data_IF_347873514034
#
_entry.id   IF_347873514034
#
_cell.length_a   1.000
_cell.length_b   1.000
_cell.length_c   1.000
_cell.angle_alpha   90.00
_cell.angle_beta   90.00
_cell.angle_gamma   90.00
#
_symmetry.space_group_name_H-M   'P 1'
#
loop_
_entity.id
_entity.type
_entity.pdbx_description
1 polymer ?
#
# COMPACT_ATOMS: atom_id res chain seq x y z
N UNK A 1 -34.05 -3.12 35.88
CA UNK A 1 -34.53 -2.82 34.56
C UNK A 1 -34.32 -2.47 34.32
N UNK A 2 -34.06 -2.54 32.56
CA UNK A 2 -33.54 -1.51 31.55
C UNK A 2 -35.15 -1.39 30.76
N UNK A 3 -35.69 -0.29 30.62
CA UNK A 3 -36.91 0.41 29.78
C UNK A 3 -36.23 0.30 28.30
N UNK A 4 -37.23 -1.04 27.78
CA UNK A 4 -36.96 -1.32 26.51
C UNK A 4 -38.15 -0.26 25.69
N UNK A 5 -39.29 0.59 26.31
CA UNK A 5 -40.16 1.19 25.51
C UNK A 5 -39.90 2.09 24.27
N UNK A 6 -40.21 2.35 23.66
CA UNK A 6 -40.31 3.05 22.17
C UNK A 6 -40.25 4.49 22.68
N UNK A 7 -40.47 4.86 23.62
CA UNK A 7 -40.33 6.17 23.67
C UNK A 7 -39.15 6.41 24.47
N UNK A 8 -38.24 5.45 25.17
CA UNK A 8 -36.58 5.63 25.84
C UNK A 8 -35.84 5.87 24.37
N UNK A 9 -35.10 6.68 24.13
CA UNK A 9 -34.04 6.81 23.40
C UNK A 9 -32.80 5.87 23.55
N UNK A 10 -32.83 5.34 22.51
CA UNK A 10 -31.77 4.04 22.26
C UNK A 10 -30.35 4.73 22.53
N UNK A 11 -29.40 4.08 22.72
CA UNK A 11 -28.41 5.03 23.50
C UNK A 11 -27.84 4.91 21.78
N UNK A 12 -26.58 5.92 21.63
CA UNK A 12 -26.07 5.80 20.37
C UNK A 12 -24.76 4.97 20.12
N UNK A 13 -24.68 4.13 19.47
CA UNK A 13 -24.20 2.89 19.02
C UNK A 13 -22.36 3.43 19.08
N UNK A 14 -21.50 2.75 19.25
CA UNK A 14 -20.41 3.52 19.80
C UNK A 14 -19.63 3.43 18.20
N UNK A 15 -18.78 4.19 17.87
CA UNK A 15 -18.01 4.31 16.53
C UNK A 15 -16.84 3.21 16.46
N UNK A 16 -16.98 1.98 15.49
CA UNK A 16 -15.79 0.80 15.72
C UNK A 16 -14.53 1.48 15.78
N UNK A 17 -13.74 1.21 16.63
CA UNK A 17 -12.23 1.20 16.42
C UNK A 17 -11.59 0.43 15.62
N UNK A 18 -11.52 -0.72 15.41
CA UNK A 18 -11.31 -1.45 15.08
C UNK A 18 -12.21 -2.74 14.02
N UNK A 19 -11.73 -3.53 13.09
CA UNK A 19 -12.71 -4.51 12.26
C UNK A 19 -13.25 -5.57 13.31
N UNK A 20 -12.29 -6.01 14.55
CA UNK A 20 -12.91 -7.22 15.43
C UNK A 20 -14.16 -6.55 16.11
N UNK A 21 -14.01 -5.06 16.03
CA UNK A 21 -15.48 -4.36 16.90
C UNK A 21 -16.46 -5.15 16.23
N UNK A 22 -16.15 -4.61 14.52
CA UNK A 22 -17.60 -4.64 13.76
C UNK A 22 -17.47 -6.13 13.80
N UNK A 23 -16.53 -7.09 13.50
CA UNK A 23 -17.02 -8.37 14.26
C UNK A 23 -17.67 -8.80 15.52
N UNK A 24 -17.30 -8.47 16.49
CA UNK A 24 -18.53 -8.67 17.84
C UNK A 24 -19.34 -7.95 17.82
N UNK A 25 -19.79 -7.22 17.48
CA UNK A 25 -21.49 -6.23 17.29
C UNK A 25 -22.23 -7.33 16.10
N UNK A 26 -21.35 -8.15 15.03
CA UNK A 26 -22.29 -8.82 14.16
C UNK A 26 -22.94 -10.43 14.63
N UNK A 27 -21.48 -10.68 15.44
CA UNK A 27 -21.77 -11.98 16.51
C UNK A 27 -22.92 -11.88 17.63
N UNK A 28 -22.97 -10.67 18.28
CA UNK A 28 -24.22 -10.20 18.70
C UNK A 28 -25.13 -10.25 18.21
N UNK A 29 -25.40 -9.64 16.77
CA UNK A 29 -26.60 -9.55 15.69
C UNK A 29 -26.81 -11.26 15.61
N UNK A 30 -26.04 -11.83 15.55
CA UNK A 30 -26.40 -13.21 14.81
C UNK A 30 -26.99 -14.07 16.27
N UNK A 31 -26.31 -13.76 17.23
CA UNK A 31 -26.92 -14.84 18.67
C UNK A 31 -28.31 -14.22 18.94
N UNK A 32 -28.57 -13.00 19.18
CA UNK A 32 -30.22 -12.26 18.93
C UNK A 32 -31.00 -12.68 17.36
N UNK A 33 -30.31 -12.84 16.67
CA UNK A 33 -30.87 -13.04 15.46
C UNK A 33 -31.44 -14.40 15.25
N UNK A 34 -30.92 -15.63 16.14
CA UNK A 34 -31.19 -17.48 16.55
C UNK A 34 -31.97 -16.95 17.08
N UNK A 35 -33.16 -15.98 17.64
CA UNK A 35 -34.07 -16.73 18.27
C UNK A 35 -35.18 -15.60 17.73
N UNK A 36 -35.12 -14.63 17.05
CA UNK A 36 -35.80 -13.61 16.31
C UNK A 36 -36.34 -13.45 14.77
N UNK A 37 -35.18 -14.20 14.08
CA UNK A 37 -35.17 -13.36 12.86
C UNK A 37 -35.37 -14.89 11.69
N UNK A 38 -36.08 -14.20 10.80
CA UNK A 38 -36.38 -15.59 9.77
C UNK A 38 -34.85 -16.40 9.53
N UNK A 39 -34.96 -17.82 8.84
CA UNK A 39 -33.83 -18.01 8.97
C UNK A 39 -32.89 -17.55 7.48
N UNK A 40 -33.52 -17.07 6.61
CA UNK A 40 -32.95 -16.40 5.31
C UNK A 40 -32.02 -15.20 5.74
N UNK A 41 -32.83 -14.54 7.11
CA UNK A 41 -32.10 -13.43 7.79
C UNK A 41 -30.95 -13.43 8.69
N UNK A 42 -31.12 -14.78 9.08
CA UNK A 42 -29.74 -15.66 9.78
C UNK A 42 -29.19 -15.74 9.09
N UNK A 43 -29.00 -16.44 7.42
CA UNK A 43 -27.88 -17.15 6.84
C UNK A 43 -27.29 -15.77 6.44
N UNK A 44 -27.97 -14.84 6.14
CA UNK A 44 -27.57 -13.62 5.51
C UNK A 44 -26.54 -13.00 6.62
N UNK A 45 -27.04 -12.53 7.71
CA UNK A 45 -25.94 -12.11 9.07
C UNK A 45 -24.79 -13.36 9.28
N UNK A 46 -25.03 -14.87 9.18
CA UNK A 46 -23.73 -15.67 9.32
C UNK A 46 -23.33 -15.35 8.15
N UNK A 47 -23.53 -15.70 7.13
CA UNK A 47 -22.58 -15.04 5.59
C UNK A 47 -21.64 -13.42 5.87
N UNK A 48 -21.88 -12.45 6.47
CA UNK A 48 -21.86 -11.18 6.85
C UNK A 48 -20.84 -11.54 8.00
N UNK A 49 -21.18 -12.17 8.99
CA UNK A 49 -20.14 -12.72 10.12
C UNK A 49 -19.00 -13.49 9.63
N UNK A 50 -19.50 -14.17 8.60
CA UNK A 50 -18.34 -15.19 8.10
C UNK A 50 -17.01 -14.22 6.98
N UNK A 51 -17.89 -13.48 6.20
CA UNK A 51 -17.64 -12.57 5.48
C UNK A 51 -15.99 -11.62 6.57
N UNK A 52 -16.72 -11.28 7.05
CA UNK A 52 -16.06 -10.05 8.40
C UNK A 52 -15.06 -10.98 8.59
N UNK A 53 -15.23 -11.98 9.21
CA UNK A 53 -13.85 -12.93 9.92
C UNK A 53 -12.62 -13.28 8.92
N UNK A 54 -12.98 -13.40 7.68
CA UNK A 54 -12.43 -14.39 6.72
C UNK A 54 -11.54 -13.65 5.81
N UNK A 55 -12.12 -12.39 5.29
CA UNK A 55 -11.82 -11.63 4.50
C UNK A 55 -11.96 -9.96 5.09
N UNK A 56 -12.22 -9.26 5.82
CA UNK A 56 -11.90 -7.84 6.08
C UNK A 56 -10.68 -8.29 7.00
N UNK A 57 -10.97 -8.67 7.95
CA UNK A 57 -10.15 -9.02 9.25
C UNK A 57 -8.70 -9.63 8.58
N UNK A 58 -8.38 -10.02 7.48
CA UNK A 58 -7.25 -10.27 6.72
C UNK A 58 -6.67 -8.39 5.83
N UNK A 59 -7.15 -7.64 5.67
CA UNK A 59 -6.98 -6.26 5.20
C UNK A 59 -6.54 -5.28 6.56
N UNK A 60 -6.04 -4.47 5.90
CA UNK A 60 -5.37 -3.32 6.71
C UNK A 60 -6.50 -1.86 6.74
N UNK A 61 -6.87 -1.65 8.30
CA UNK A 61 -8.00 -0.82 8.10
C UNK A 61 -7.30 0.73 9.05
N UNK A 62 -7.58 1.71 8.29
CA UNK A 62 -7.19 2.85 9.31
C UNK A 62 -8.75 3.36 9.88
N UNK A 63 -8.90 3.70 10.98
CA UNK A 63 -9.64 4.11 12.01
C UNK A 63 -10.81 5.00 11.59
N UNK A 64 -10.25 5.79 10.35
CA UNK A 64 -11.29 6.50 9.56
C UNK A 64 -12.13 5.68 8.36
N UNK A 65 -11.68 4.61 7.87
CA UNK A 65 -12.28 3.84 7.28
C UNK A 65 -13.41 2.57 7.50
N UNK A 66 -13.57 2.81 8.90
CA UNK A 66 -14.58 1.83 9.56
C UNK A 66 -15.74 2.09 9.12
N UNK A 67 -16.13 3.81 9.59
CA UNK A 67 -17.42 3.97 9.22
C UNK A 67 -17.98 3.38 7.81
N UNK A 68 -16.87 3.54 6.54
CA UNK A 68 -17.37 3.16 5.16
C UNK A 68 -17.79 1.53 5.18
N UNK A 69 -16.89 0.54 5.94
CA UNK A 69 -17.04 -0.57 6.09
C UNK A 69 -19.11 -1.25 6.47
N UNK A 70 -18.89 -0.31 8.16
CA UNK A 70 -20.21 0.02 8.77
C UNK A 70 -21.18 0.11 7.35
N UNK A 71 -21.31 1.48 7.30
CA UNK A 71 -22.15 1.57 5.70
C UNK A 71 -22.70 0.90 4.96
N UNK A 72 -21.28 0.68 4.40
CA UNK A 72 -21.71 -1.03 3.59
C UNK A 72 -22.92 -2.22 3.74
N UNK A 73 -22.16 -2.51 5.03
CA UNK A 73 -22.97 -3.47 5.56
C UNK A 73 -24.86 -3.35 6.12
N UNK A 74 -24.24 -2.12 6.19
CA UNK A 74 -25.84 -1.46 6.63
C UNK A 74 -26.73 -1.53 5.27
N UNK A 75 -26.04 -1.26 3.98
CA UNK A 75 -26.79 -0.81 2.53
C UNK A 75 -26.89 -2.69 2.26
N UNK A 76 -26.17 -3.88 2.74
CA UNK A 76 -26.53 -5.19 2.39
C UNK A 76 -28.11 -5.42 3.24
N UNK A 77 -27.95 -4.81 4.61
CA UNK A 77 -28.90 -4.91 5.28
C UNK A 77 -30.01 -4.38 5.07
N UNK A 78 -30.10 -3.11 4.79
CA UNK A 78 -31.20 -2.37 3.79
C UNK A 78 -31.63 -3.06 2.31
N UNK A 79 -30.78 -3.84 1.38
CA UNK A 79 -30.61 -4.24 0.71
C UNK A 79 -32.02 -5.58 0.83
N UNK A 80 -31.65 -6.27 1.61
CA UNK A 80 -31.90 -7.48 1.83
C UNK A 80 -34.05 -6.70 2.60
N UNK A 81 -34.24 -6.28 3.45
CA UNK A 81 -35.19 -5.44 3.79
C UNK A 81 -36.31 -4.60 2.56
N UNK A 82 -35.30 -4.14 1.58
CA UNK A 82 -36.12 -3.52 0.01
C UNK A 82 -36.39 -4.83 -0.87
N UNK A 83 -36.17 -5.88 -0.87
CA UNK A 83 -36.27 -7.25 -1.44
C UNK A 83 -37.84 -8.04 -0.87
N UNK A 84 -37.52 -7.54 0.30
CA UNK A 84 -38.99 -8.48 1.16
C UNK A 84 -39.69 -7.32 0.89
N UNK A 85 -40.03 -5.70 1.02
CA UNK A 85 -41.01 -4.71 0.94
C UNK A 85 -41.16 -4.50 -0.73
N UNK A 86 -40.70 -5.41 -1.51
CA UNK A 86 -40.82 -5.13 -3.11
C UNK A 86 -41.93 -7.07 -3.36
N UNK A 87 -41.38 -7.53 -2.42
CA UNK A 87 -42.21 -9.39 -3.02
C UNK A 87 -41.33 -9.78 -4.04
N UNK A 88 -40.61 -9.10 -4.27
CA UNK A 88 -39.58 -9.86 -5.46
C UNK A 88 -38.54 -11.18 -5.42
N UNK A 89 -38.14 -11.22 -3.72
CA UNK A 89 -37.45 -12.38 -3.54
C UNK A 89 -37.79 -12.55 -2.30
N UNK A 90 -37.45 -13.49 -1.52
CA UNK A 90 -36.86 -13.96 -0.31
C UNK A 90 -35.90 -13.40 0.44
N UNK A 91 -34.82 -12.38 -0.25
CA UNK A 91 -33.94 -12.35 0.22
C UNK A 91 -32.98 -12.86 0.20
N UNK A 92 -33.11 -14.23 -0.36
CA UNK A 92 -32.13 -15.58 -0.53
C UNK A 92 -30.60 -15.03 -0.86
N UNK A 93 -30.64 -13.50 -2.15
CA UNK A 93 -29.79 -13.96 -2.99
C UNK A 93 -28.87 -12.67 -2.62
N UNK A 94 -29.02 -11.84 -1.62
CA UNK A 94 -28.67 -10.85 -1.15
C UNK A 94 -27.11 -11.15 -0.12
N UNK A 95 -27.11 -12.30 0.31
CA UNK A 95 -25.92 -12.74 0.70
C UNK A 95 -24.92 -12.88 -0.06
N UNK A 96 -25.11 -12.77 -1.50
CA UNK A 96 -24.45 -12.38 -2.55
C UNK A 96 -23.37 -11.80 -2.97
N UNK A 97 -24.09 -10.60 -2.51
CA UNK A 97 -23.62 -9.24 -2.14
C UNK A 97 -21.91 -9.55 -0.84
N UNK A 98 -22.00 -10.64 -0.13
CA UNK A 98 -20.96 -10.80 1.07
C UNK A 98 -19.60 -11.35 0.29
N UNK A 99 -19.21 -10.00 -0.86
CA UNK A 99 -17.53 -10.54 -1.50
C UNK A 99 -17.11 -9.43 -1.51
N UNK A 100 -15.81 -9.28 -2.03
CA UNK A 100 -14.82 -8.53 -2.19
C UNK A 100 -15.28 -7.91 -3.55
N UNK A 101 -16.06 -8.65 -4.33
CA UNK A 101 -16.35 -8.12 -5.53
C UNK A 101 -17.72 -7.73 -5.80
N UNK A 102 -18.07 -7.40 -4.73
CA UNK A 102 -19.41 -6.41 -4.40
C UNK A 102 -19.56 -4.82 -5.19
N UNK A 103 -20.06 -4.60 -5.97
CA UNK A 103 -19.64 -2.91 -6.86
C UNK A 103 -19.39 -1.69 -5.77
N UNK A 104 -20.64 -2.37 -4.68
CA UNK A 104 -20.47 -0.62 -3.74
C UNK A 104 -19.08 -1.10 -2.50
N UNK A 105 -18.48 -2.26 -2.20
CA UNK A 105 -17.32 -2.16 -1.86
C UNK A 105 -16.45 -2.50 -2.35
N UNK A 106 -16.33 -2.60 -3.75
CA UNK A 106 -15.02 -2.33 -4.96
C UNK A 106 -15.06 -0.49 -4.49
N UNK A 107 -16.07 0.01 -4.73
CA UNK A 107 -15.84 1.45 -4.28
C UNK A 107 -15.18 2.15 -3.11
N UNK A 108 -15.59 1.36 -1.95
CA UNK A 108 -14.97 1.59 -0.94
C UNK A 108 -13.77 1.30 -1.11
N UNK A 109 -13.24 0.58 -1.04
CA UNK A 109 -11.84 0.14 -1.42
C UNK A 109 -10.78 0.86 -2.60
N UNK A 110 -11.10 1.33 -3.57
CA UNK A 110 -10.92 2.59 -4.27
C UNK A 110 -10.73 3.77 -4.10
N UNK A 111 -11.78 4.04 -3.08
CA UNK A 111 -11.71 5.61 -2.68
C UNK A 111 -10.63 5.68 -1.14
N UNK A 112 -10.54 4.69 -0.72
CA UNK A 112 -9.61 4.42 0.64
C UNK A 112 -8.12 3.95 -0.19
N UNK A 113 -8.18 3.18 -1.14
CA UNK A 113 -6.61 3.71 -2.27
C UNK A 113 -6.60 4.62 -2.40
N UNK A 114 -6.99 5.63 -2.92
CA UNK A 114 -7.09 6.99 -3.43
C UNK A 114 -6.57 7.84 -2.70
N UNK A 115 -7.32 7.97 -1.31
CA UNK A 115 -6.86 8.43 -0.79
C UNK A 115 -5.53 8.66 -0.08
N UNK A 116 -5.28 6.94 0.42
CA UNK A 116 -3.60 6.59 0.99
C UNK A 116 -2.52 7.06 -0.04
N UNK A 117 -2.95 7.09 -1.61
CA UNK A 117 -2.19 7.69 -2.45
C UNK A 117 -1.95 9.44 -2.20
N UNK A 118 -3.01 10.07 -2.00
CA UNK A 118 -3.01 11.02 -1.79
C UNK A 118 -2.16 11.84 -0.86
N UNK A 119 -2.10 11.20 0.30
CA UNK A 119 -1.52 11.53 1.40
C UNK A 119 -0.29 11.29 1.56
N UNK A 120 -0.01 9.84 1.10
CA UNK A 120 1.80 9.63 0.82
C UNK A 120 2.29 10.93 -0.54
N UNK A 121 1.51 11.13 -1.49
CA UNK A 121 2.05 12.30 -2.59
C UNK A 121 2.28 13.65 -1.76
N UNK A 122 1.24 14.11 -0.89
CA UNK A 122 1.24 14.61 -0.05
C UNK A 122 2.62 14.67 1.39
N UNK A 123 2.50 13.53 1.76
CA UNK A 123 3.96 13.43 2.83
C UNK A 123 5.17 13.58 2.02
N UNK A 124 5.10 13.28 0.38
CA UNK A 124 6.45 12.96 -0.30
C UNK A 124 6.78 14.62 -0.66
N UNK A 125 5.59 15.46 -0.98
CA UNK A 125 5.61 16.81 -0.99
C UNK A 125 6.22 18.11 -0.09
N UNK A 126 5.88 16.94 1.33
CA UNK A 126 5.73 18.53 2.25
C UNK A 126 7.92 17.81 3.46
N UNK A 127 8.05 16.94 2.66
CA UNK A 127 9.97 16.05 3.02
C UNK A 127 9.87 16.82 2.50
N UNK A 128 9.66 16.93 1.04
CA UNK A 128 10.97 17.73 -0.07
C UNK A 128 10.58 19.39 0.23
N UNK A 129 10.00 19.69 0.74
CA UNK A 129 9.87 21.37 1.36
C UNK A 129 10.85 21.91 2.33
N UNK A 130 10.72 20.71 3.39
CA UNK A 130 11.45 20.65 4.78
C UNK A 130 12.80 20.82 4.49
N UNK A 131 13.50 20.15 3.14
CA UNK A 131 15.20 20.01 2.92
C UNK A 131 15.33 21.02 2.63
N UNK A 132 14.88 22.72 2.69
CA UNK A 132 15.84 23.89 1.93
C UNK A 132 15.92 24.47 3.44
N UNK A 133 17.46 24.25 3.90
CA UNK A 133 17.81 25.67 4.69
C UNK A 133 18.02 26.65 3.86
N UNK A 134 17.13 28.70 4.36
CA UNK A 134 17.19 28.85 3.30
C UNK A 134 19.25 30.14 4.14
N UNK A 135 19.93 29.45 3.47
CA UNK A 135 21.07 30.45 3.45
C UNK A 135 20.69 32.12 3.03
N UNK A 136 21.40 32.90 3.81
CA UNK A 136 20.99 34.38 3.26
C UNK A 136 22.38 34.81 2.20
N UNK A 137 21.88 35.27 1.04
CA UNK A 137 22.44 35.63 -0.39
C UNK A 137 23.58 36.65 0.40
N UNK A 138 24.60 37.15 -0.48
CA UNK A 138 24.78 38.38 -0.63
C UNK A 138 25.01 38.42 -2.30
N UNK A 139 23.92 39.34 -2.75
CA UNK A 139 24.01 39.77 -4.20
C UNK A 139 25.05 40.07 -4.77
N UNK A 140 25.53 39.87 -6.38
CA UNK A 140 25.62 40.22 -7.17
C UNK A 140 25.26 39.64 -8.76
N UNK A 141 24.88 40.61 -9.97
CA UNK A 141 24.56 40.20 -11.06
C UNK A 141 25.43 39.50 -11.88
N UNK A 142 25.51 38.92 -12.77
CA UNK A 142 24.60 39.21 -14.12
C UNK A 142 24.21 37.89 -15.27
N UNK A 143 23.15 37.99 -16.16
CA UNK A 143 23.11 37.08 -17.24
C UNK A 143 22.83 35.73 -17.11
N UNK A 144 21.59 35.52 -18.04
CA UNK A 144 20.92 34.76 -19.09
C UNK A 144 21.46 33.70 -19.74
N UNK A 145 21.09 32.15 -19.88
CA UNK A 145 20.48 31.54 -21.02
C UNK A 145 20.12 30.47 -20.77
N UNK A 146 18.78 30.21 -20.63
CA UNK A 146 17.99 28.88 -21.50
C UNK A 146 18.15 27.16 -20.58
N UNK A 147 17.02 26.80 -20.72
CA UNK A 147 16.51 25.85 -20.80
C UNK A 147 17.54 24.09 -20.08
N UNK A 148 16.58 23.54 -19.60
CA UNK A 148 16.92 21.92 -19.50
C UNK A 148 17.00 21.19 -18.45
N UNK A 149 15.71 20.71 -17.93
CA UNK A 149 16.26 18.97 -17.10
C UNK A 149 16.72 18.78 -15.85
N UNK A 150 16.14 19.46 -14.81
CA UNK A 150 16.14 18.07 -13.62
C UNK A 150 16.12 16.90 -14.32
N UNK A 151 17.39 16.10 -13.05
CA UNK A 151 17.73 14.57 -12.96
C UNK A 151 19.36 14.51 -12.71
N UNK A 152 19.17 14.23 -11.06
CA UNK A 152 18.95 13.23 -10.05
C UNK A 152 19.48 13.54 -8.74
N UNK A 153 19.02 13.89 -7.90
CA UNK A 153 19.49 12.93 -6.27
C UNK A 153 19.05 12.71 -5.53
N UNK A 154 18.30 11.64 -5.50
CA UNK A 154 17.73 11.28 -4.01
C UNK A 154 18.96 10.19 -3.21
N UNK A 155 19.78 10.69 -2.85
CA UNK A 155 19.68 9.71 -1.66
C UNK A 155 19.24 9.07 -0.43
N UNK A 156 18.90 7.64 -0.27
CA UNK A 156 18.27 6.95 0.29
C UNK A 156 18.97 6.73 1.35
N UNK A 157 18.99 7.05 2.42
CA UNK A 157 19.23 6.82 3.47
C UNK A 157 18.84 5.50 4.25
N UNK A 158 18.75 4.09 3.60
CA UNK A 158 19.31 2.90 4.09
C UNK A 158 21.10 2.95 4.38
N UNK A 159 21.41 2.07 5.84
CA UNK A 159 22.76 1.49 5.75
C UNK A 159 23.75 0.88 4.72
N UNK A 160 22.84 1.14 4.07
CA UNK A 160 23.37 0.04 2.49
C UNK A 160 23.58 0.89 1.36
N UNK A 161 23.03 2.53 1.23
CA UNK A 161 23.55 2.98 -0.06
C UNK A 161 25.15 2.98 -0.56
N UNK A 162 24.86 2.84 -1.77
CA UNK A 162 26.49 3.22 -2.11
C UNK A 162 26.65 4.44 -2.08
N UNK A 163 27.90 4.63 -2.06
CA UNK A 163 28.77 6.18 -1.43
C UNK A 163 28.59 7.33 -2.87
N UNK A 164 28.39 8.16 -2.96
CA UNK A 164 28.45 9.10 -3.71
C UNK A 164 29.14 9.17 -4.92
N UNK A 165 30.31 9.10 -4.52
CA UNK A 165 31.79 8.80 -5.60
C UNK A 165 31.83 7.32 -6.23
N UNK A 166 31.64 6.28 -5.38
CA UNK A 166 31.41 5.39 -5.81
C UNK A 166 30.09 4.94 -6.95
N UNK A 167 29.45 5.69 -6.68
CA UNK A 167 28.11 5.88 -7.74
C UNK A 167 28.32 6.64 -8.65
N UNK A 168 29.13 7.51 -8.64
CA UNK A 168 29.64 8.77 -9.83
C UNK A 168 30.53 7.81 -10.69
N UNK A 169 31.25 6.88 -10.12
CA UNK A 169 32.32 6.29 -10.65
C UNK A 169 31.83 5.21 -11.61
N UNK A 170 30.36 4.88 -11.97
CA UNK A 170 29.92 3.38 -12.03
C UNK A 170 29.74 3.63 -13.52
N UNK A 171 30.42 2.68 -14.43
CA UNK A 171 29.93 2.57 -15.86
C UNK A 171 28.57 2.70 -16.40
N UNK A 172 28.46 2.97 -17.36
CA UNK A 172 26.83 3.71 -17.65
C UNK A 172 26.82 2.82 -19.29
N UNK A 173 25.83 2.26 -19.35
CA UNK A 173 25.49 1.97 -20.70
C UNK A 173 23.98 1.33 -21.17
N UNK A 174 23.43 1.93 -22.47
CA UNK A 174 22.27 2.17 -22.30
C UNK A 174 21.22 3.51 -21.13
N UNK A 175 21.89 4.67 -20.90
CA UNK A 175 21.32 5.37 -19.64
C UNK A 175 21.15 4.29 -18.33
N UNK A 176 21.72 2.87 -17.93
CA UNK A 176 21.59 2.20 -16.78
C UNK A 176 22.99 2.41 -16.03
N UNK A 177 23.28 2.26 -15.25
CA UNK A 177 24.35 1.97 -14.30
C UNK A 177 24.73 0.58 -14.20
N UNK A 178 26.16 0.29 -14.41
CA UNK A 178 26.95 -1.24 -13.52
C UNK A 178 25.92 -1.85 -12.61
N UNK A 179 25.17 -3.02 -12.45
CA UNK A 179 24.77 -3.57 -11.15
C UNK A 179 26.22 -4.11 -10.24
N UNK A 180 26.62 -3.62 -9.08
CA UNK A 180 27.93 -4.17 -8.41
C UNK A 180 27.55 -5.50 -8.74
N UNK A 181 26.14 -6.23 -8.06
CA UNK A 181 26.19 -7.76 -7.54
C UNK A 181 26.25 -8.28 -9.02
N UNK A 182 26.63 -8.11 -9.82
CA UNK A 182 26.65 -8.68 -11.24
C UNK A 182 28.36 -9.19 -11.49
N UNK A 183 28.80 -8.39 -11.11
CA UNK A 183 30.55 -8.67 -11.50
C UNK A 183 30.90 -9.39 -10.09
N UNK A 184 29.98 -9.18 -9.12
CA UNK A 184 30.37 -9.68 -7.60
C UNK A 184 30.19 -11.07 -7.61
N UNK A 185 30.95 -11.88 -6.38
CA UNK A 185 31.07 -13.22 -5.75
C UNK A 185 29.42 -13.20 -5.44
N UNK A 186 28.92 -12.05 -4.80
CA UNK A 186 27.83 -12.07 -4.47
C UNK A 186 26.59 -12.44 -4.87
N UNK A 187 26.88 -12.49 -6.61
CA UNK A 187 25.66 -12.59 -7.28
C UNK A 187 24.53 -11.47 -7.56
N UNK A 188 23.57 -11.50 -8.93
CA UNK A 188 22.98 -10.85 -8.79
C UNK A 188 21.82 -11.94 -9.04
N UNK A 189 20.78 -11.48 -8.13
CA UNK A 189 19.30 -12.53 -8.12
C UNK A 189 18.58 -12.41 -9.13
N UNK A 190 19.09 -11.29 -10.45
CA UNK A 190 18.18 -11.34 -11.48
C UNK A 190 18.48 -13.01 -12.31
N UNK A 191 16.85 -13.73 -12.97
CA UNK A 191 17.30 -14.96 -13.52
C UNK A 191 17.44 -14.03 -15.01
N UNK A 192 17.38 -12.92 -15.50
CA UNK A 192 17.82 -13.02 -16.71
C UNK A 192 18.77 -12.17 -17.05
N UNK A 193 19.56 -12.61 -17.95
CA UNK A 193 21.17 -12.63 -17.91
C UNK A 193 21.66 -11.35 -18.28
N UNK A 194 20.81 -10.16 -18.66
CA UNK A 194 21.32 -8.59 -19.27
C UNK A 194 19.94 -8.20 -18.38
N UNK A 195 18.89 -8.08 -17.52
CA UNK A 195 18.66 -7.28 -16.53
C UNK A 195 18.83 -7.55 -15.33
N UNK A 196 18.85 -6.42 -14.62
CA UNK A 196 18.68 -6.32 -12.93
C UNK A 196 17.56 -6.05 -12.56
N UNK A 197 17.21 -6.82 -11.17
CA UNK A 197 16.11 -6.19 -10.74
C UNK A 197 15.76 -4.68 -10.62
N UNK A 198 16.32 -4.13 -10.09
CA UNK A 198 16.48 -2.69 -10.02
C UNK A 198 16.57 -2.11 -11.57
N UNK A 199 15.59 -1.16 -11.59
CA UNK A 199 15.41 -0.43 -13.33
C UNK A 199 16.12 0.47 -13.84
N UNK A 200 17.38 0.94 -12.59
CA UNK A 200 18.33 1.72 -13.34
C UNK A 200 19.47 1.16 -12.90
N UNK A 201 19.23 -0.07 -13.26
CA UNK A 201 21.09 -1.00 -12.95
C UNK A 201 20.74 -2.22 -14.47
N UNK A 202 21.60 -2.13 -15.12
CA UNK A 202 21.94 -2.97 -15.76
C UNK A 202 23.37 -4.44 -16.02
N UNK A 203 22.76 -5.64 -16.40
CA UNK A 203 23.81 -6.19 -16.37
C UNK A 203 25.25 -6.34 -17.68
N UNK A 204 26.35 -5.33 -17.69
CA UNK A 204 27.18 -5.24 -18.59
C UNK A 204 28.49 -6.17 -18.08
N UNK A 205 29.69 -5.92 -19.09
CA UNK A 205 31.24 -6.37 -18.11
C UNK A 205 32.12 -4.83 -18.86
N UNK A 206 32.42 -4.32 -18.17
CA UNK A 206 32.81 -2.64 -18.70
C UNK A 206 34.20 -3.43 -19.27
N UNK A 207 34.86 -2.05 -20.47
CA UNK A 207 36.08 -2.39 -20.69
C UNK A 207 37.05 -1.93 -19.54
N UNK A 208 36.76 -1.10 -18.79
CA UNK A 208 37.62 -0.57 -17.54
C UNK A 208 36.93 -0.44 -15.77
N UNK A 209 37.09 -1.37 -14.99
CA UNK A 209 36.54 -0.03 -14.07
C UNK A 209 37.45 0.25 -12.90
N UNK A 210 36.62 1.63 -12.28
CA UNK A 210 36.76 2.46 -11.56
C UNK A 210 38.13 1.52 -10.48
N UNK A 211 39.66 1.78 -9.90
CA UNK A 211 39.39 1.59 -8.52
C UNK A 211 38.70 1.62 -7.25
N UNK A 212 38.26 2.57 -7.24
CA UNK A 212 36.92 3.01 -6.54
C UNK A 212 36.09 1.91 -6.12
N UNK A 213 35.02 1.60 -7.50
CA UNK A 213 34.32 0.94 -7.60
C UNK A 213 34.94 -0.75 -7.42
N UNK A 214 36.20 -1.11 -8.03
CA UNK A 214 36.62 -2.84 -7.60
C UNK A 214 36.67 -2.47 -6.03
N UNK A 215 37.24 -1.70 -5.20
CA UNK A 215 37.32 -1.47 -3.89
C UNK A 215 36.14 -1.95 -3.05
N UNK A 216 35.02 -1.23 -3.44
CA UNK A 216 33.75 -1.18 -2.54
C UNK A 216 33.29 -2.18 -3.03
N UNK A 217 33.55 -3.19 -4.22
CA UNK A 217 32.80 -4.46 -4.56
C UNK A 217 33.55 -5.42 -3.38
N UNK A 218 35.33 -5.23 -3.82
CA UNK A 218 36.04 -6.14 -1.76
C UNK A 218 35.20 -5.97 -0.94
N UNK A 219 35.26 -4.88 -0.71
CA UNK A 219 35.37 -4.76 0.83
C UNK A 219 33.24 -5.35 1.21
N UNK A 220 32.38 -5.03 0.04
CA UNK A 220 31.10 -5.36 0.56
C UNK A 220 30.66 -6.78 -0.21
N UNK A 221 30.68 -6.78 -1.47
CA UNK A 221 30.01 -8.00 -2.13
C UNK A 221 31.05 -8.98 -2.48
N UNK A 222 31.98 -9.21 -1.39
CA UNK A 222 33.08 -10.31 -1.64
C UNK A 222 33.92 -10.37 -2.59
N UNK A 223 34.16 -9.53 -3.47
CA UNK A 223 35.36 -9.08 -4.37
C UNK A 223 34.64 -9.80 -5.83
N UNK A 224 35.34 -9.39 -6.94
CA UNK A 224 34.88 -9.71 -8.14
C UNK A 224 34.61 -11.16 -8.79
N UNK A 225 34.15 -11.78 -9.29
CA UNK A 225 33.73 -13.18 -10.07
C UNK A 225 35.50 -13.53 -10.58
N UNK A 226 35.87 -14.74 -10.73
CA UNK A 226 37.44 -15.14 -11.48
C UNK A 226 37.29 -14.64 -12.76
N UNK A 227 36.42 -14.62 -13.44
CA UNK A 227 36.18 -14.14 -15.42
C UNK A 227 36.32 -12.99 -15.31
N UNK A 228 35.87 -11.44 -13.86
CA UNK A 228 36.88 -10.69 -14.12
C UNK A 228 37.57 -9.80 -13.19
N UNK A 229 38.65 -10.71 -12.77
CA UNK A 229 39.37 -10.49 -12.13
C UNK A 229 40.22 -9.29 -12.94
N UNK A 230 40.39 -9.27 -14.36
CA UNK A 230 41.44 -8.47 -14.84
C UNK A 230 40.85 -6.97 -15.13
N UNK A 231 39.52 -6.61 -14.82
CA UNK A 231 39.10 -5.92 -14.84
C UNK A 231 39.80 -4.32 -13.94
#
# INVERSE_FOLDING_TARGET
MQNFSAAVSVPSAPRAESIDDILEALQALATYGAEYFSVTLCGLVDTLVSFTKQQLRRMTWQKVDLVLVVDWMNSVLESFRMELEQGTNDGSLIKLRCTVDDPDFRQILIHIQQRQIADLQEALAAAQSKRSPALPKPSLVTQSHDNGQRRQNRVVKGEHSIPADVYAALPVEDGKRLCLRFLSTAGCKANNGKQCLSFNRAHFVPAQLDPIVREFIGKRFGGLKPEHNSL
#
